data_IF_913677036578
#
_entry.id   IF_913677036578
#
_cell.length_a   1.000
_cell.length_b   1.000
_cell.length_c   1.000
_cell.angle_alpha   90.00
_cell.angle_beta   90.00
_cell.angle_gamma   90.00
#
_symmetry.space_group_name_H-M   'P 1'
#
loop_
_entity.id
_entity.type
_entity.pdbx_description
1 polymer ?
#
# COMPACT_ATOMS: atom_id res chain seq x y z
N UNK A 1 2.11 -38.46 0.94
CA UNK A 1 1.47 -37.78 -0.26
C UNK A 1 2.67 -36.95 -0.59
N UNK A 2 3.17 -37.08 -0.87
CA UNK A 2 4.55 -36.51 -1.59
C UNK A 2 4.95 -36.90 -2.98
N UNK A 3 4.85 -38.22 -2.99
CA UNK A 3 5.49 -38.92 -4.33
C UNK A 3 4.90 -38.87 -5.44
N UNK A 4 4.09 -38.20 -6.35
CA UNK A 4 3.72 -38.12 -7.20
C UNK A 4 3.70 -37.43 -8.03
N UNK A 5 4.31 -36.13 -8.66
CA UNK A 5 5.03 -35.27 -9.39
C UNK A 5 5.73 -35.81 -10.21
N UNK A 6 6.42 -36.86 -10.68
CA UNK A 6 7.48 -37.43 -11.18
C UNK A 6 7.18 -38.42 -11.94
N UNK A 7 6.24 -38.34 -13.00
CA UNK A 7 5.84 -39.06 -14.10
C UNK A 7 5.32 -37.37 -14.93
N UNK A 8 6.46 -36.88 -15.91
CA UNK A 8 6.35 -36.03 -16.35
C UNK A 8 5.50 -35.20 -17.28
N UNK A 9 4.69 -34.40 -17.07
CA UNK A 9 3.73 -33.95 -16.94
C UNK A 9 3.51 -31.85 -16.45
N UNK A 10 4.45 -31.75 -16.06
CA UNK A 10 4.92 -30.02 -15.16
C UNK A 10 6.06 -29.62 -15.73
N UNK A 11 6.16 -28.61 -16.38
CA UNK A 11 7.61 -28.57 -16.63
C UNK A 11 8.32 -26.96 -16.18
N UNK A 12 6.96 -26.15 -15.61
CA UNK A 12 7.63 -25.11 -15.55
C UNK A 12 6.20 -24.45 -13.82
N UNK A 13 6.81 -23.95 -12.54
CA UNK A 13 5.85 -24.09 -11.80
C UNK A 13 6.32 -22.50 -11.30
N UNK A 14 5.28 -21.29 -11.94
CA UNK A 14 5.55 -20.36 -11.02
C UNK A 14 4.79 -19.68 -9.79
N UNK A 15 5.73 -19.29 -8.93
CA UNK A 15 5.46 -18.45 -7.39
C UNK A 15 5.51 -17.31 -7.77
N UNK A 16 4.16 -16.65 -7.07
CA UNK A 16 3.71 -15.33 -6.89
C UNK A 16 4.72 -15.07 -5.79
N UNK A 17 5.21 -14.00 -5.52
CA UNK A 17 6.03 -13.22 -5.16
C UNK A 17 5.68 -12.51 -3.60
N UNK A 18 5.16 -11.85 -3.66
CA UNK A 18 4.61 -10.78 -2.10
C UNK A 18 3.22 -11.57 -1.69
N UNK A 19 3.42 -11.54 -0.40
CA UNK A 19 2.65 -12.25 0.09
C UNK A 19 2.57 -14.24 -0.03
N UNK A 20 3.11 -14.35 -0.59
CA UNK A 20 3.49 -16.50 -1.37
C UNK A 20 5.07 -16.25 -0.67
N UNK A 21 5.61 -15.73 -1.09
CA UNK A 21 7.55 -15.82 -0.88
C UNK A 21 7.83 -15.10 0.20
N UNK A 22 7.27 -13.91 0.63
CA UNK A 22 7.62 -13.01 1.45
C UNK A 22 6.52 -11.93 2.02
N UNK A 23 6.79 -11.80 3.49
CA UNK A 23 5.26 -10.59 3.75
C UNK A 23 5.93 -9.15 3.05
N UNK A 24 4.67 -8.65 2.67
CA UNK A 24 4.62 -7.32 1.74
C UNK A 24 3.35 -6.60 2.43
N UNK A 25 2.34 -7.02 2.56
CA UNK A 25 1.05 -6.22 2.89
C UNK A 25 1.25 -5.79 4.30
N UNK A 26 2.10 -5.90 5.10
CA UNK A 26 2.67 -5.39 6.51
C UNK A 26 3.41 -4.26 6.19
N UNK A 27 4.01 -3.64 5.14
CA UNK A 27 4.56 -2.33 4.53
C UNK A 27 3.91 -1.57 4.66
N UNK A 28 2.43 -2.10 3.39
CA UNK A 28 1.98 -0.64 3.18
C UNK A 28 0.70 -0.96 4.13
N UNK A 29 0.49 -1.28 5.09
CA UNK A 29 -0.74 -1.18 6.07
C UNK A 29 0.37 0.07 6.99
N UNK A 30 1.31 -0.81 7.49
CA UNK A 30 2.35 0.45 8.31
C UNK A 30 2.09 1.69 7.59
N UNK A 31 2.75 1.86 6.65
CA UNK A 31 3.22 3.44 5.72
C UNK A 31 1.55 4.34 5.84
N UNK A 32 0.63 3.27 5.50
CA UNK A 32 -1.19 4.11 5.87
C UNK A 32 -1.29 4.35 6.81
N UNK A 33 -0.83 3.36 8.21
CA UNK A 33 -1.35 4.11 9.32
C UNK A 33 -0.74 5.15 9.95
N UNK A 34 0.89 5.41 9.29
CA UNK A 34 1.69 6.84 10.02
C UNK A 34 1.01 7.56 9.46
N UNK A 35 0.61 7.32 7.93
CA UNK A 35 -0.11 9.29 7.74
C UNK A 35 -0.80 9.01 7.92
N UNK A 36 -2.08 8.29 8.28
CA UNK A 36 -3.36 8.51 9.14
C UNK A 36 -3.16 8.92 10.46
N UNK A 37 -2.11 8.76 11.17
CA UNK A 37 -1.81 9.19 12.37
C UNK A 37 -1.30 11.13 12.22
N UNK A 38 -0.61 11.07 11.19
CA UNK A 38 -0.12 12.75 11.00
C UNK A 38 -1.30 13.19 10.88
N UNK A 39 -2.45 12.84 9.79
CA UNK A 39 -3.47 13.10 9.37
C UNK A 39 -4.62 13.52 10.48
N UNK A 40 -4.53 12.54 11.67
CA UNK A 40 -5.55 12.75 12.81
C UNK A 40 -6.75 13.39 13.13
N UNK A 41 -6.79 14.95 12.76
CA UNK A 41 -6.98 16.35 12.92
C UNK A 41 -7.92 16.27 11.17
N UNK A 42 -7.66 15.74 9.87
CA UNK A 42 -7.98 16.26 8.60
C UNK A 42 -8.76 15.39 8.33
N UNK A 43 -9.20 13.85 8.60
CA UNK A 43 -9.87 13.09 7.59
C UNK A 43 -10.46 12.11 8.34
N UNK A 44 -11.86 11.74 8.58
CA UNK A 44 -12.61 10.53 9.36
C UNK A 44 -12.23 9.44 8.15
N UNK A 45 -12.27 9.73 6.96
CA UNK A 45 -12.62 8.75 6.03
C UNK A 45 -11.07 8.50 4.54
N UNK A 46 -9.63 9.01 5.34
CA UNK A 46 -8.56 8.55 4.58
C UNK A 46 -8.74 7.38 3.69
N UNK A 47 -8.63 6.38 4.24
CA UNK A 47 -8.75 5.02 3.76
C UNK A 47 -9.56 4.86 2.54
N UNK A 48 -11.19 5.18 2.48
CA UNK A 48 -11.47 5.47 1.59
C UNK A 48 -11.70 6.88 0.32
N UNK A 49 -10.41 7.56 0.87
CA UNK A 49 -10.39 8.67 -0.16
C UNK A 49 -9.00 8.00 -0.96
N UNK A 50 -8.25 7.59 -0.23
CA UNK A 50 -7.09 6.84 -0.76
C UNK A 50 -7.37 5.85 -1.88
N UNK A 51 -8.26 4.96 -1.11
CA UNK A 51 -8.34 3.90 -2.34
C UNK A 51 -9.54 4.16 -3.43
N UNK A 52 -10.17 5.70 -3.47
CA UNK A 52 -10.27 6.43 -4.60
C UNK A 52 -9.13 6.69 -5.31
N UNK A 53 -8.87 7.86 -4.73
CA UNK A 53 -7.16 8.52 -5.30
C UNK A 53 -6.39 7.56 -6.64
N UNK A 54 -5.85 6.12 -5.37
CA UNK A 54 -5.36 5.01 -6.72
C UNK A 54 -6.17 4.38 -7.48
N UNK A 55 -7.20 4.13 -7.45
CA UNK A 55 -8.25 3.59 -8.22
C UNK A 55 -8.04 4.67 -9.84
N UNK A 56 -8.23 5.64 -9.88
CA UNK A 56 -7.94 7.06 -10.43
C UNK A 56 -6.61 6.76 -11.01
N UNK A 57 -5.71 6.59 -9.86
CA UNK A 57 -4.27 6.53 -10.62
C UNK A 57 -3.64 5.58 -11.63
N UNK A 58 -4.57 4.46 -11.34
CA UNK A 58 -4.22 2.88 -11.94
C UNK A 58 -3.67 3.22 -13.26
N UNK A 59 -4.52 3.76 -14.16
CA UNK A 59 -4.37 3.73 -15.36
C UNK A 59 -2.94 4.28 -15.71
N UNK A 60 -2.56 5.18 -15.02
CA UNK A 60 -0.94 6.45 -14.87
C UNK A 60 0.13 5.41 -14.72
N UNK A 61 0.01 5.13 -13.26
CA UNK A 61 1.21 4.46 -12.58
C UNK A 61 1.17 3.11 -12.68
N UNK A 62 0.22 2.56 -12.98
CA UNK A 62 0.02 0.85 -12.47
C UNK A 62 -0.03 0.43 -11.17
N UNK A 63 0.46 -0.68 -10.67
CA UNK A 63 0.19 -1.46 -9.75
C UNK A 63 1.49 -1.00 -8.70
N UNK A 64 1.94 -0.96 -7.47
CA UNK A 64 3.35 -1.30 -6.38
C UNK A 64 3.43 0.05 -5.79
N UNK A 65 4.46 -0.15 -5.16
CA UNK A 65 4.86 0.83 -4.61
C UNK A 65 4.56 2.66 -4.40
N UNK A 66 5.56 2.67 -5.86
CA UNK A 66 5.15 4.17 -6.05
C UNK A 66 4.03 4.24 -6.48
N UNK A 67 3.43 4.04 -7.40
CA UNK A 67 1.57 4.22 -7.19
C UNK A 67 1.30 4.54 -6.00
N UNK A 68 1.05 3.38 -5.26
CA UNK A 68 1.27 3.73 -3.41
C UNK A 68 1.32 5.37 -3.03
N UNK A 69 2.44 5.57 -2.95
CA UNK A 69 2.84 6.46 -2.31
C UNK A 69 2.54 8.31 -2.99
N UNK A 70 2.73 7.81 -4.42
CA UNK A 70 2.43 9.09 -5.00
C UNK A 70 0.54 9.42 -4.37
N UNK A 71 -0.30 8.59 -4.68
CA UNK A 71 -1.78 8.39 -4.02
C UNK A 71 -1.97 8.99 -2.86
N UNK A 72 -0.80 8.37 -1.86
CA UNK A 72 -0.99 8.95 -0.24
C UNK A 72 -0.93 10.15 -0.51
N UNK A 73 0.11 11.36 -1.18
CA UNK A 73 0.90 12.15 -1.21
C UNK A 73 -0.37 13.19 -1.65
N UNK A 74 -0.71 12.86 -2.61
CA UNK A 74 -1.91 13.16 -3.46
C UNK A 74 -3.74 13.50 -2.53
N UNK A 75 -3.65 12.33 -2.02
CA UNK A 75 -4.86 12.18 -0.95
C UNK A 75 -4.64 12.76 -0.04
N UNK A 76 -3.74 12.88 0.46
CA UNK A 76 -2.61 13.74 1.82
C UNK A 76 -3.31 15.30 1.81
N UNK A 77 -2.64 15.61 0.56
CA UNK A 77 -2.82 17.17 0.18
C UNK A 77 -4.28 17.54 -0.08
N UNK A 78 -5.25 16.57 -0.75
CA UNK A 78 -6.55 16.96 -0.79
C UNK A 78 -7.19 16.74 0.61
N UNK A 79 -7.25 15.97 1.51
CA UNK A 79 -7.69 15.84 2.47
C UNK A 79 -7.37 16.96 3.54
N UNK A 80 -6.63 17.53 3.40
CA UNK A 80 -5.92 18.65 3.97
C UNK A 80 -5.86 20.08 3.69
N UNK A 81 -6.85 20.36 2.56
CA UNK A 81 -6.54 21.44 1.82
C UNK A 81 -5.16 22.32 1.91
N UNK A 82 -4.53 20.95 1.50
CA UNK A 82 -3.09 21.34 1.37
C UNK A 82 -2.26 22.18 2.70
N UNK A 83 -2.71 22.00 4.04
CA UNK A 83 -2.14 22.33 5.26
C UNK A 83 -2.11 21.20 6.19
N UNK A 84 -0.79 20.84 5.50
CA UNK A 84 -0.05 19.90 6.48
C UNK A 84 0.76 20.74 7.74
N UNK A 85 0.39 20.83 8.83
CA UNK A 85 1.18 21.40 10.05
C UNK A 85 2.57 20.51 10.26
N UNK A 86 3.74 20.90 10.11
CA UNK A 86 4.99 20.49 10.66
C UNK A 86 4.36 20.15 11.84
N UNK A 87 4.64 18.55 12.45
CA UNK A 87 4.78 18.51 14.04
C UNK A 87 5.82 17.43 13.51
N UNK A 88 6.72 17.24 15.04
CA UNK A 88 7.90 16.57 14.53
C UNK A 88 7.03 15.21 15.11
N UNK A 89 7.40 14.21 14.91
CA UNK A 89 6.79 13.11 14.66
C UNK A 89 7.57 12.39 15.73
N UNK A 90 7.07 11.91 16.53
CA UNK A 90 8.38 11.22 17.27
C UNK A 90 7.57 9.76 17.37
N UNK A 91 8.81 8.49 16.75
CA UNK A 91 8.28 7.39 17.05
C UNK A 91 8.54 7.25 18.13
N UNK A 92 7.17 6.27 18.71
CA UNK A 92 7.16 5.63 19.78
C UNK A 92 7.99 4.19 19.51
N UNK A 93 9.09 4.32 19.39
CA UNK A 93 10.49 3.32 20.16
C UNK A 93 10.44 3.00 22.03
#
# INVERSE_FOLDING_TARGET
MINKLTDHEIEVIGFDADDTLWKNEDLFFDAQNEIKDILKQNSNNFDKDLLKTEKSNLDIYGYGIKGFILSIIETSAKTSDARIKYKEYKSNN
#
